data_IF_916849082366
#
_entry.id   IF_916849082366
#
_cell.length_a   1.000
_cell.length_b   1.000
_cell.length_c   1.000
_cell.angle_alpha   90.00
_cell.angle_beta   90.00
_cell.angle_gamma   90.00
#
_symmetry.space_group_name_H-M   'P 1'
#
loop_
_entity.id
_entity.type
_entity.pdbx_description
1 polymer ?
#
# COMPACT_ATOMS: atom_id res chain seq x y z
N UNK A 1 -19.84 9.40 21.50
CA UNK A 1 -18.67 8.04 21.54
C UNK A 1 -18.39 8.11 19.99
N UNK A 2 -17.39 8.02 19.73
CA UNK A 2 -16.59 7.64 18.22
C UNK A 2 -17.57 6.55 17.78
N UNK A 3 -17.72 6.55 16.48
CA UNK A 3 -18.13 4.74 16.06
C UNK A 3 -16.84 4.15 15.83
N UNK A 4 -16.31 3.05 16.56
CA UNK A 4 -15.20 2.64 15.80
C UNK A 4 -15.04 1.63 14.11
N UNK A 5 -14.14 1.93 13.28
CA UNK A 5 -14.63 1.86 12.11
C UNK A 5 -13.97 0.55 11.87
N UNK A 6 -14.15 0.13 10.70
CA UNK A 6 -14.37 -1.49 10.77
C UNK A 6 -12.79 -1.50 9.83
N UNK A 7 -12.29 -2.59 9.90
CA UNK A 7 -10.74 -2.51 9.26
C UNK A 7 -10.79 -1.84 8.15
N UNK A 8 -11.44 -2.54 7.36
CA UNK A 8 -11.62 -2.22 5.66
C UNK A 8 -11.59 -0.51 5.55
N UNK A 9 -12.66 0.18 6.75
CA UNK A 9 -13.28 1.64 6.34
C UNK A 9 -11.86 2.62 7.39
N UNK A 10 -11.17 1.75 8.13
CA UNK A 10 -10.20 2.29 8.91
C UNK A 10 -8.80 2.43 7.74
N UNK A 11 -8.37 1.06 6.98
CA UNK A 11 -7.17 1.03 6.38
C UNK A 11 -7.72 2.10 4.84
N UNK A 12 -8.97 2.10 4.05
CA UNK A 12 -9.12 3.14 3.11
C UNK A 12 -8.60 4.62 3.46
N UNK A 13 -9.36 4.80 5.11
CA UNK A 13 -9.13 6.39 5.55
C UNK A 13 -7.33 6.74 5.69
N UNK A 14 -6.84 5.31 6.27
CA UNK A 14 -5.26 5.83 6.17
C UNK A 14 -4.73 6.05 5.14
N UNK A 15 -4.86 4.71 3.62
CA UNK A 15 -4.84 5.06 2.61
C UNK A 15 -5.15 6.42 1.92
N UNK A 16 -6.17 6.90 2.69
CA UNK A 16 -6.21 8.71 1.81
C UNK A 16 -5.01 9.19 2.51
N UNK A 17 -4.95 8.93 3.59
CA UNK A 17 -3.56 10.21 4.44
C UNK A 17 -2.53 10.18 3.63
N UNK A 18 -1.70 8.57 3.47
CA UNK A 18 -1.01 8.72 2.56
C UNK A 18 -0.94 9.24 1.29
N UNK A 19 -1.74 9.55 0.49
CA UNK A 19 -2.86 9.96 -0.73
C UNK A 19 -2.90 11.83 -0.71
N UNK A 20 -2.96 12.06 0.65
CA UNK A 20 -2.96 13.39 0.56
C UNK A 20 -1.68 14.01 0.85
N UNK A 21 -0.65 13.40 1.83
CA UNK A 21 0.48 14.13 2.60
C UNK A 21 1.91 12.94 2.10
N UNK A 22 1.81 11.76 0.95
CA UNK A 22 3.14 11.08 0.74
C UNK A 22 3.42 12.19 -0.37
N UNK A 23 4.44 12.11 -0.57
CA UNK A 23 5.65 12.35 -2.01
C UNK A 23 5.20 11.56 -3.37
N UNK A 24 5.37 9.85 -2.60
CA UNK A 24 5.90 9.39 -3.28
C UNK A 24 4.32 8.56 -3.91
N UNK A 25 3.66 7.77 -2.93
CA UNK A 25 2.52 7.15 -3.54
C UNK A 25 1.47 8.24 -4.49
N UNK A 26 0.73 9.10 -4.39
CA UNK A 26 0.33 9.42 -5.41
C UNK A 26 0.69 9.45 -6.89
N UNK A 27 1.93 9.43 -6.89
CA UNK A 27 2.49 9.73 -8.33
C UNK A 27 2.78 8.27 -8.72
N UNK A 28 3.19 7.63 -7.97
CA UNK A 28 3.76 6.08 -8.55
C UNK A 28 2.27 5.33 -8.43
N UNK A 29 1.71 5.35 -7.50
CA UNK A 29 0.57 3.99 -7.58
C UNK A 29 -1.15 5.13 -7.78
N UNK A 30 -1.07 6.39 -6.87
CA UNK A 30 -2.50 7.34 -7.38
C UNK A 30 -3.61 6.74 -7.23
N UNK A 31 -4.52 6.83 -8.27
CA UNK A 31 -5.78 6.84 -8.54
C UNK A 31 -5.62 4.91 -8.79
N UNK A 32 -4.38 4.52 -9.44
CA UNK A 32 -4.96 3.54 -10.07
C UNK A 32 -4.60 2.29 -8.62
N UNK A 33 -4.41 2.42 -7.48
CA UNK A 33 -4.31 1.63 -6.40
C UNK A 33 -5.34 1.70 -5.40
N UNK A 34 -6.26 0.57 -5.48
CA UNK A 34 -7.31 -0.01 -4.29
C UNK A 34 -7.56 -0.74 -3.67
N UNK A 35 -7.47 -0.57 -2.11
CA UNK A 35 -8.06 -1.96 -0.82
C UNK A 35 -9.34 -1.93 -1.22
N UNK A 36 -9.36 -3.14 -1.46
CA UNK A 36 -10.37 -4.04 -2.15
C UNK A 36 -10.92 -4.55 -0.36
N UNK A 37 -9.75 -5.44 0.11
CA UNK A 37 -10.44 -5.67 1.36
C UNK A 37 -9.52 -5.43 2.88
N UNK A 38 -9.54 -5.52 3.98
CA UNK A 38 -8.88 -5.42 5.25
C UNK A 38 -9.86 -6.11 6.40
N UNK A 39 -8.95 -7.15 6.94
CA UNK A 39 -9.26 -7.97 8.06
C UNK A 39 -7.99 -7.51 9.30
N UNK A 40 -7.97 -8.19 10.55
CA UNK A 40 -6.74 -7.49 11.35
C UNK A 40 -5.51 -8.07 10.88
N UNK A 41 -4.35 -7.79 10.57
CA UNK A 41 -3.21 -8.18 10.15
C UNK A 41 -3.09 -8.44 8.82
N UNK A 42 -4.35 -7.92 8.12
CA UNK A 42 -4.16 -8.54 6.49
C UNK A 42 -4.59 -7.73 5.85
N UNK A 43 -4.50 -7.24 4.52
CA UNK A 43 -5.31 -6.34 3.35
C UNK A 43 -4.77 -6.70 2.10
N UNK A 44 -5.97 -6.92 1.43
CA UNK A 44 -5.96 -6.93 -0.07
C UNK A 44 -6.34 -5.77 -0.54
N UNK A 45 -5.49 -5.58 -1.22
CA UNK A 45 -5.30 -4.60 -2.53
C UNK A 45 -4.78 -4.88 -4.02
N UNK A 46 -5.60 -4.11 -5.15
CA UNK A 46 -5.28 -4.20 -6.45
C UNK A 46 -4.51 -2.91 -6.37
N UNK A 47 -3.35 -2.86 -8.02
CA UNK A 47 -2.87 -2.44 -8.84
C UNK A 47 -3.37 -2.36 -9.97
N UNK A 48 -3.80 -1.06 -10.92
CA UNK A 48 -3.53 -1.26 -12.13
C UNK A 48 -2.29 -1.23 -12.92
N UNK A 49 -1.92 -1.65 -13.80
CA UNK A 49 -0.36 -2.10 -14.26
C UNK A 49 -0.77 -0.71 -15.08
N UNK A 50 0.05 0.22 -15.30
CA UNK A 50 0.76 1.42 -16.41
C UNK A 50 2.37 1.60 -16.58
N UNK A 51 2.23 2.16 -17.45
CA UNK A 51 4.45 2.22 -18.10
C UNK A 51 5.12 2.95 -16.67
N UNK A 52 4.81 3.26 -15.86
CA UNK A 52 4.92 4.31 -14.84
C UNK A 52 5.63 3.06 -14.11
N UNK A 53 4.89 1.83 -13.94
CA UNK A 53 4.92 1.21 -13.05
C UNK A 53 6.21 -0.25 -13.70
N UNK A 54 6.30 0.04 -14.90
CA UNK A 54 7.18 -1.05 -15.68
C UNK A 54 8.76 -0.19 -15.47
N UNK A 55 9.15 -1.35 -15.92
CA UNK A 55 11.27 -1.08 -15.81
C UNK A 55 11.15 -1.27 -17.83
N UNK A 56 12.41 -1.39 -18.08
CA UNK A 56 13.03 -1.35 -19.51
C UNK A 56 12.34 -2.87 -20.34
N UNK A 57 12.12 -3.79 -19.23
CA UNK A 57 11.75 -5.04 -19.84
C UNK A 57 10.17 -5.44 -20.30
N UNK A 58 9.84 -3.96 -19.98
CA UNK A 58 8.06 -4.11 -19.53
C UNK A 58 7.28 -5.12 -18.64
N UNK A 59 8.46 -5.26 -17.70
CA UNK A 59 7.81 -6.35 -16.48
C UNK A 59 8.13 -5.08 -15.48
N UNK A 60 7.04 -5.62 -13.97
CA UNK A 60 6.80 -4.79 -13.03
C UNK A 60 8.30 -3.93 -12.36
N UNK A 61 8.69 -3.29 -12.12
CA UNK A 61 10.07 -2.65 -12.00
C UNK A 61 10.03 -3.15 -10.87
N UNK A 62 11.10 -2.97 -10.18
CA UNK A 62 11.65 -3.75 -8.41
C UNK A 62 10.85 -2.46 -7.57
N UNK A 63 10.92 -0.94 -8.30
CA UNK A 63 10.73 -0.27 -7.27
C UNK A 63 9.54 -0.13 -6.83
N UNK A 64 8.56 -0.01 -7.56
CA UNK A 64 6.93 -0.31 -8.22
C UNK A 64 7.05 -1.75 -6.46
N UNK A 65 7.16 -2.49 -7.10
CA UNK A 65 7.13 -3.76 -6.13
C UNK A 65 7.26 -3.32 -4.55
N UNK A 66 8.52 -2.72 -4.35
CA UNK A 66 9.27 -2.19 -3.23
C UNK A 66 8.54 -1.15 -2.31
N UNK A 67 7.54 -0.30 -2.62
CA UNK A 67 6.81 0.81 -2.72
C UNK A 67 5.34 0.15 -1.96
N UNK A 68 4.86 -1.15 -2.97
CA UNK A 68 4.05 -1.77 -2.67
C UNK A 68 3.98 -2.89 -1.32
N UNK A 69 5.33 -3.50 -0.85
CA UNK A 69 5.39 -4.44 -0.40
C UNK A 69 5.41 -2.72 1.45
N UNK A 70 6.06 -1.75 0.93
CA UNK A 70 6.39 -0.60 1.66
C UNK A 70 4.81 -0.58 2.61
N UNK A 71 4.03 -0.33 1.75
CA UNK A 71 2.51 0.58 2.24
C UNK A 71 1.87 -0.88 2.12
N UNK A 72 1.54 -1.75 1.52
CA UNK A 72 0.93 -2.98 2.00
C UNK A 72 1.80 -3.26 3.80
N UNK A 73 2.37 -3.65 3.94
CA UNK A 73 2.74 -3.38 5.57
C UNK A 73 2.24 -2.33 6.57
N UNK A 74 2.48 -1.16 5.88
CA UNK A 74 1.55 -0.13 6.87
C UNK A 74 0.33 -0.35 6.83
N UNK A 75 -0.39 -0.67 5.72
CA UNK A 75 -1.56 -0.70 5.46
C UNK A 75 -2.44 -2.20 6.43
N UNK A 76 -1.14 -3.22 7.04
CA UNK A 76 -1.43 -4.72 7.51
C UNK A 76 -1.68 -3.83 8.77
N UNK A 77 -0.72 -3.33 9.27
CA UNK A 77 -0.42 -2.83 10.26
C UNK A 77 -2.24 -1.85 11.31
N UNK A 78 -2.08 -1.28 10.05
CA UNK A 78 -3.48 -0.29 10.01
C UNK A 78 -4.77 -0.78 10.29
N UNK A 79 -4.41 -2.21 9.58
CA UNK A 79 -6.06 -2.85 9.60
C UNK A 79 -6.18 -3.40 11.12
N UNK A 80 -5.27 -3.20 11.74
CA UNK A 80 -5.22 -3.57 13.35
C UNK A 80 -5.83 -2.37 14.28
N UNK A 81 -6.33 -1.35 14.17
CA UNK A 81 -6.78 0.10 15.03
C UNK A 81 -5.49 0.44 14.89
N UNK A 82 -4.32 0.57 14.30
CA UNK A 82 -3.20 1.37 14.96
C UNK A 82 -2.93 2.67 13.90
N UNK A 83 -3.12 3.60 14.25
CA UNK A 83 -2.92 4.80 13.21
C UNK A 83 -1.28 5.28 13.04
N UNK A 84 -0.60 4.28 13.86
CA UNK A 84 1.24 4.25 13.77
C UNK A 84 1.70 4.01 12.26
N UNK A 85 1.48 4.72 11.09
CA UNK A 85 1.63 4.59 9.91
C UNK A 85 3.05 5.52 10.16
N UNK A 86 4.32 4.54 9.88
CA UNK A 86 5.65 4.74 10.21
C UNK A 86 6.78 3.47 10.13
N UNK A 87 6.05 2.53 10.27
CA UNK A 87 7.02 1.47 10.34
C UNK A 87 7.69 0.65 8.52
N UNK A 88 8.57 0.98 8.88
CA UNK A 88 9.22 0.40 7.19
C UNK A 88 9.51 -0.64 7.31
N UNK A 89 9.36 -1.51 6.41
CA UNK A 89 8.98 -2.77 6.03
C UNK A 89 10.41 -3.23 5.51
N UNK A 90 10.73 -4.32 5.83
CA UNK A 90 12.67 -4.37 5.20
C UNK A 90 11.77 -5.61 4.14
N UNK A 91 13.00 -5.42 3.26
CA UNK A 91 12.73 -5.50 1.96
C UNK A 91 13.85 -6.45 1.42
N UNK A 92 13.42 -8.10 1.29
CA UNK A 92 14.19 -9.01 0.39
C UNK A 92 14.02 -9.35 -0.63
N UNK A 93 14.43 -8.77 -1.65
CA UNK A 93 13.92 -9.34 -2.92
C UNK A 93 14.86 -10.50 -3.69
N UNK A 94 14.18 -11.48 -3.60
CA UNK A 94 14.72 -12.81 -4.40
C UNK A 94 14.92 -12.40 -5.16
N UNK A 95 16.05 -13.17 -6.19
CA UNK A 95 16.87 -13.17 -7.54
C UNK A 95 15.83 -13.87 -8.19
N UNK A 96 15.08 -13.08 -9.11
CA UNK A 96 14.72 -14.06 -10.29
C UNK A 96 15.66 -14.62 -10.93
N UNK A 97 15.35 -15.91 -11.48
CA UNK A 97 17.27 -16.45 -11.59
C UNK A 97 17.12 -16.40 -12.89
#
# INVERSE_FOLDING_TARGET
MAKKLTPTAFTKAVMRSFMADSGLEPRLLGPRFRVVSAQSGRVDFELDIHRDHTNRLNTIHGGTLASLVDLGGSLAVASTGRFATGVSTDLNGEKAL
#
